data_IF_466628285862
#
_entry.id   IF_466628285862
#
_cell.length_a   1.000
_cell.length_b   1.000
_cell.length_c   1.000
_cell.angle_alpha   90.00
_cell.angle_beta   90.00
_cell.angle_gamma   90.00
#
_symmetry.space_group_name_H-M   'P 1'
#
loop_
_entity.id
_entity.type
_entity.pdbx_description
1 polymer ?
#
# COMPACT_ATOMS: atom_id res chain seq x y z
N UNK A 1 0.27 12.31 17.59
CA UNK A 1 -0.07 11.00 17.72
C UNK A 1 0.14 9.87 16.84
N UNK A 2 0.84 10.28 15.87
CA UNK A 2 1.32 8.79 14.90
C UNK A 2 2.61 8.07 15.58
N UNK A 3 2.97 7.25 16.20
CA UNK A 3 4.02 6.52 16.34
C UNK A 3 5.05 6.01 15.74
N UNK A 4 4.81 5.84 14.27
CA UNK A 4 5.39 5.78 13.01
C UNK A 4 5.59 7.06 12.64
N UNK A 5 5.10 8.13 12.48
CA UNK A 5 5.15 9.23 11.89
C UNK A 5 4.84 9.11 10.54
N UNK A 6 4.32 8.08 10.01
CA UNK A 6 3.68 8.16 8.68
C UNK A 6 2.38 9.42 8.47
N UNK A 7 2.00 9.83 9.12
CA UNK A 7 1.36 11.27 9.74
C UNK A 7 2.12 12.40 9.33
N UNK A 8 1.91 13.12 8.46
CA UNK A 8 2.80 14.33 8.41
C UNK A 8 2.01 15.76 8.54
N UNK A 9 2.66 16.60 8.55
CA UNK A 9 1.80 18.31 8.06
C UNK A 9 2.60 18.67 6.84
N UNK A 10 1.16 18.97 6.11
CA UNK A 10 1.73 19.22 4.84
C UNK A 10 2.34 20.87 5.09
N UNK A 11 3.57 21.31 3.78
CA UNK A 11 3.55 22.62 4.12
C UNK A 11 3.18 23.38 2.74
N UNK A 12 3.64 23.50 1.51
CA UNK A 12 3.35 24.30 0.14
C UNK A 12 3.30 23.13 -0.64
N UNK A 13 3.49 22.39 -0.06
CA UNK A 13 3.01 20.88 -1.26
C UNK A 13 2.05 20.93 -2.29
N UNK A 14 1.25 21.37 -1.45
CA UNK A 14 -0.50 21.63 -2.12
C UNK A 14 -0.64 23.15 -2.20
N UNK A 15 -0.08 23.95 -1.94
CA UNK A 15 -0.30 25.44 -1.98
C UNK A 15 -0.74 25.49 -0.77
N UNK A 16 -1.32 27.33 -0.65
CA UNK A 16 -1.09 28.03 0.18
C UNK A 16 -2.49 27.33 1.39
N UNK A 17 -3.63 26.93 0.37
CA UNK A 17 -4.80 26.25 1.44
C UNK A 17 -4.60 24.85 1.38
N UNK A 18 -3.46 24.21 1.52
CA UNK A 18 -3.00 22.45 1.96
C UNK A 18 -2.04 22.71 3.21
N UNK A 19 -1.91 24.31 3.81
CA UNK A 19 -0.43 24.45 4.88
C UNK A 19 -0.75 23.66 6.37
N UNK A 20 -0.41 23.06 6.74
CA UNK A 20 -0.83 22.49 8.07
C UNK A 20 -1.96 21.16 7.87
N UNK A 21 -2.53 20.85 6.75
CA UNK A 21 -3.06 19.93 6.24
C UNK A 21 -2.36 18.44 7.07
N UNK A 22 -2.81 17.66 7.63
CA UNK A 22 -1.94 16.29 7.82
C UNK A 22 -2.45 15.55 6.86
N UNK A 23 -1.12 14.70 6.46
CA UNK A 23 -1.23 13.37 5.03
C UNK A 23 -0.43 12.36 5.22
N UNK A 24 -0.50 11.59 5.32
CA UNK A 24 -0.08 9.75 5.24
C UNK A 24 1.27 9.98 4.18
N UNK A 25 2.47 10.22 5.07
CA UNK A 25 3.21 9.75 3.81
C UNK A 25 3.82 8.52 4.12
N UNK A 26 3.65 7.30 3.62
CA UNK A 26 3.96 6.07 3.93
C UNK A 26 5.49 5.91 3.57
N UNK A 27 6.22 6.27 2.77
CA UNK A 27 7.57 6.25 2.38
C UNK A 27 8.48 6.70 3.96
N UNK A 28 7.92 6.80 4.68
CA UNK A 28 8.68 7.36 5.83
C UNK A 28 8.80 6.03 6.91
N UNK A 29 7.52 5.70 7.17
CA UNK A 29 7.45 4.18 7.98
C UNK A 29 6.28 3.20 7.70
N UNK A 30 5.61 3.81 7.36
CA UNK A 30 4.33 2.64 6.96
C UNK A 30 2.99 3.09 8.38
N UNK A 31 2.11 2.74 8.25
CA UNK A 31 0.69 2.39 8.89
C UNK A 31 0.54 1.18 9.74
N UNK A 32 0.96 1.26 11.22
CA UNK A 32 0.85 -0.08 11.99
C UNK A 32 -0.51 -0.70 11.88
N UNK A 33 -0.49 -1.60 11.72
CA UNK A 33 -1.89 -2.45 11.37
C UNK A 33 -3.13 -2.31 12.64
N UNK A 34 -2.68 -2.46 13.98
CA UNK A 34 -3.39 -2.52 15.12
C UNK A 34 -3.33 -0.95 15.75
N UNK A 35 -2.48 -0.06 15.20
CA UNK A 35 -2.58 1.50 15.52
C UNK A 35 -3.52 1.92 15.25
N UNK A 36 -4.84 2.72 15.93
CA UNK A 36 -5.59 3.65 15.64
C UNK A 36 -5.70 5.02 16.37
N UNK A 37 -3.73 5.26 17.20
CA UNK A 37 -3.74 6.06 17.70
C UNK A 37 -4.30 7.85 16.92
N UNK A 38 -4.43 7.97 15.56
CA UNK A 38 -4.65 9.37 14.69
C UNK A 38 -6.39 9.45 15.01
N UNK A 39 -7.02 8.33 14.62
CA UNK A 39 -8.72 8.26 14.81
C UNK A 39 -8.89 9.26 16.72
N UNK A 40 -8.31 8.15 17.42
CA UNK A 40 -8.58 8.75 18.76
C UNK A 40 -8.02 10.15 19.16
N UNK A 41 -6.40 10.75 18.78
CA UNK A 41 -6.45 11.39 18.80
C UNK A 41 -7.07 13.45 18.17
N UNK A 42 -8.01 12.69 17.17
CA UNK A 42 -8.69 14.08 16.13
C UNK A 42 -9.36 14.56 16.80
N UNK A 43 -9.34 15.92 16.77
CA UNK A 43 -10.38 16.65 17.77
C UNK A 43 -11.50 17.24 16.38
N UNK A 44 -11.51 17.12 15.69
CA UNK A 44 -12.55 17.23 14.40
C UNK A 44 -13.76 16.18 14.42
N UNK A 45 -13.13 14.73 14.65
CA UNK A 45 -13.33 13.39 14.36
C UNK A 45 -13.64 13.28 12.46
N UNK A 46 -12.28 14.22 11.90
CA UNK A 46 -12.17 14.46 10.53
C UNK A 46 -11.40 12.72 10.45
N UNK A 47 -10.91 12.01 11.28
CA UNK A 47 -10.48 10.86 11.21
C UNK A 47 -11.62 9.95 11.54
N UNK A 48 -12.06 8.96 10.74
CA UNK A 48 -13.00 7.92 11.41
C UNK A 48 -12.94 7.31 12.78
N UNK A 49 -13.26 7.36 14.06
CA UNK A 49 -13.44 6.48 15.17
C UNK A 49 -13.10 4.96 14.13
N UNK A 50 -11.66 4.17 13.92
CA UNK A 50 -11.18 3.15 13.67
C UNK A 50 -11.81 2.32 15.25
N UNK A 51 -13.18 1.90 15.10
CA UNK A 51 -13.79 1.34 16.67
C UNK A 51 -12.81 -0.23 16.44
N UNK A 52 -12.46 -0.61 17.91
CA UNK A 52 -11.11 -1.20 18.75
C UNK A 52 -11.41 -2.66 17.44
N UNK A 53 -10.80 -3.06 16.37
CA UNK A 53 -11.25 -4.15 15.66
C UNK A 53 -10.30 -3.32 14.39
N UNK A 54 -9.40 -4.74 13.69
CA UNK A 54 -8.15 -4.44 12.61
C UNK A 54 -9.65 -4.33 11.45
N UNK A 55 -10.94 -4.44 11.27
CA UNK A 55 -11.57 -4.68 9.96
C UNK A 55 -11.91 -3.24 9.66
N UNK A 56 -12.61 -2.37 10.29
CA UNK A 56 -12.62 -1.14 9.93
C UNK A 56 -11.63 -0.61 9.26
N UNK A 57 -10.28 -0.26 10.48
CA UNK A 57 -9.42 0.27 9.33
C UNK A 57 -9.00 0.03 8.19
N UNK A 58 -9.17 -1.15 7.75
CA UNK A 58 -8.82 -1.85 6.11
C UNK A 58 -9.77 -1.53 5.61
N UNK A 59 -11.36 -0.95 6.12
CA UNK A 59 -12.28 -0.91 5.07
C UNK A 59 -11.98 0.81 4.34
N UNK A 60 -11.04 1.26 4.93
CA UNK A 60 -10.65 3.09 4.71
C UNK A 60 -9.47 3.16 3.75
N UNK A 61 -9.36 3.47 2.42
CA UNK A 61 -8.32 3.48 1.75
C UNK A 61 -7.50 4.90 1.91
N UNK A 62 -6.56 4.72 2.14
CA UNK A 62 -5.30 5.94 2.75
C UNK A 62 -4.90 5.78 1.53
N UNK A 63 -4.52 5.16 0.13
CA UNK A 63 -3.54 5.27 -1.03
C UNK A 63 -3.60 3.98 -1.67
N UNK A 64 -2.99 4.08 -2.28
CA UNK A 64 -2.82 2.48 -3.40
C UNK A 64 -1.33 2.66 -3.55
N UNK A 65 -0.35 1.27 -3.31
CA UNK A 65 0.41 0.84 -3.58
C UNK A 65 0.77 0.85 -5.22
N UNK A 66 1.74 0.97 -6.09
CA UNK A 66 2.31 0.57 -7.29
C UNK A 66 3.08 -0.18 -7.39
N UNK A 67 3.45 -1.37 -8.20
CA UNK A 67 4.95 -2.10 -8.59
C UNK A 67 5.04 -2.16 -9.58
N UNK A 68 6.34 -1.42 -9.23
CA UNK A 68 7.56 -0.89 -10.82
C UNK A 68 8.16 -2.16 -10.97
N UNK A 69 7.60 -3.22 -12.07
CA UNK A 69 8.55 -4.35 -12.28
C UNK A 69 10.09 -4.43 -12.70
N UNK A 70 10.69 -3.12 -13.24
CA UNK A 70 11.62 -2.60 -13.81
C UNK A 70 12.98 -2.62 -12.12
N UNK A 71 12.21 -2.46 -11.17
CA UNK A 71 12.98 -2.18 -10.39
C UNK A 71 12.68 -3.40 -8.90
N UNK A 72 12.25 -4.38 -9.73
CA UNK A 72 11.70 -5.09 -8.37
C UNK A 72 12.99 -6.30 -8.58
N UNK A 73 13.50 -7.10 -7.90
CA UNK A 73 14.41 -8.03 -8.04
C UNK A 73 14.14 -9.14 -7.94
N UNK A 74 12.91 -9.39 -7.61
CA UNK A 74 12.53 -10.68 -8.39
C UNK A 74 11.98 -10.53 -10.17
N UNK A 75 11.75 -9.63 -10.52
CA UNK A 75 11.48 -9.30 -12.02
C UNK A 75 13.26 -9.48 -12.60
N UNK A 76 13.76 -8.38 -12.30
CA UNK A 76 15.33 -8.03 -12.59
C UNK A 76 16.57 -9.38 -12.44
N UNK A 77 16.52 -9.77 -11.00
CA UNK A 77 17.38 -10.35 -11.02
C UNK A 77 17.10 -12.28 -10.87
N UNK A 78 15.51 -12.45 -11.06
CA UNK A 78 15.01 -13.50 -11.04
C UNK A 78 14.80 -13.93 -9.83
N UNK A 79 15.62 -13.37 -8.33
CA UNK A 79 15.69 -13.75 -7.45
C UNK A 79 14.49 -13.83 -6.12
N UNK A 80 13.95 -15.06 -6.09
CA UNK A 80 13.05 -15.34 -4.73
C UNK A 80 13.12 -14.10 -3.72
N UNK A 81 12.13 -13.04 -4.12
CA UNK A 81 12.09 -11.83 -2.77
C UNK A 81 10.39 -11.80 -2.95
N UNK A 82 9.62 -12.28 -1.82
CA UNK A 82 8.19 -12.02 -1.42
C UNK A 82 8.00 -10.98 -0.70
N UNK A 83 8.91 -10.07 0.04
CA UNK A 83 8.58 -9.43 1.23
C UNK A 83 7.50 -8.57 1.59
N UNK A 84 6.94 -7.95 -0.06
CA UNK A 84 5.73 -7.09 -0.22
C UNK A 84 4.60 -7.85 0.14
N UNK A 85 4.66 -9.25 -0.08
CA UNK A 85 3.46 -10.16 -0.55
C UNK A 85 3.27 -10.74 0.77
N UNK A 86 4.54 -10.73 2.22
CA UNK A 86 4.67 -11.25 3.40
C UNK A 86 4.22 -9.95 4.17
N UNK A 87 4.26 -8.83 3.90
CA UNK A 87 4.29 -8.09 4.87
C UNK A 87 2.73 -7.35 4.64
N UNK A 88 2.27 -7.46 3.57
CA UNK A 88 0.89 -6.72 3.29
C UNK A 88 -0.52 -7.63 4.24
N UNK A 89 -1.13 -6.45 4.73
CA UNK A 89 -2.17 -6.93 5.95
C UNK A 89 -3.34 -7.79 5.30
N UNK A 90 -3.90 -6.75 4.25
CA UNK A 90 -4.74 -7.19 3.07
C UNK A 90 -4.85 -7.95 1.91
N UNK A 91 -3.54 -8.69 2.25
CA UNK A 91 -2.77 -9.38 0.82
C UNK A 91 -3.43 -8.83 -0.57
N UNK A 92 -3.12 -7.71 -0.56
CA UNK A 92 -3.19 -7.01 -2.23
C UNK A 92 -2.58 -7.25 -3.15
N UNK A 93 -1.25 -8.31 -3.09
CA UNK A 93 -0.16 -8.28 -3.95
C UNK A 93 -1.06 -9.34 -5.04
N UNK A 94 -1.16 -9.62 -5.95
CA UNK A 94 -1.74 -10.68 -6.73
C UNK A 94 0.26 -11.76 -7.49
N UNK A 95 0.03 -12.74 -7.29
CA UNK A 95 1.11 -13.49 -7.44
C UNK A 95 1.45 -13.62 -8.87
N UNK A 96 2.26 -13.79 -9.60
CA UNK A 96 2.93 -14.38 -10.65
C UNK A 96 1.85 -15.63 -10.71
N UNK A 97 1.34 -15.94 -12.14
CA UNK A 97 0.85 -17.76 -11.99
C UNK A 97 1.81 -18.44 -12.66
N UNK A 98 1.82 -19.44 -11.75
CA UNK A 98 3.25 -20.49 -12.22
C UNK A 98 2.95 -20.71 -14.06
N UNK A 99 4.11 -20.42 -15.03
CA UNK A 99 4.66 -20.31 -16.18
C UNK A 99 4.18 -21.48 -17.04
N UNK A 100 3.28 -21.79 -18.37
CA UNK A 100 3.12 -23.04 -18.71
C UNK A 100 4.29 -24.13 -18.69
N UNK A 101 5.71 -23.76 -18.50
CA UNK A 101 6.98 -24.61 -18.29
C UNK A 101 7.57 -25.28 -16.82
N UNK A 102 6.08 -25.64 -16.05
CA UNK A 102 6.10 -26.37 -14.88
C UNK A 102 7.56 -26.98 -14.36
N UNK A 103 7.70 -26.47 -13.86
CA UNK A 103 8.99 -25.98 -12.58
C UNK A 103 8.26 -25.63 -11.33
N UNK A 104 8.21 -26.64 -10.80
CA UNK A 104 7.84 -26.76 -8.93
C UNK A 104 8.41 -25.94 -8.09
N UNK A 105 9.48 -24.86 -8.94
CA UNK A 105 10.49 -23.95 -8.51
C UNK A 105 9.64 -22.64 -8.32
N UNK A 106 9.16 -21.94 -8.95
CA UNK A 106 8.89 -20.61 -9.93
C UNK A 106 8.80 -19.75 -8.41
N UNK A 107 9.89 -18.36 -8.32
CA UNK A 107 9.85 -18.05 -6.95
C UNK A 107 8.43 -17.30 -6.81
N UNK A 108 7.91 -16.90 -5.38
CA UNK A 108 6.58 -16.39 -5.54
C UNK A 108 7.33 -14.48 -5.93
N UNK A 109 6.40 -14.46 -6.97
CA UNK A 109 6.70 -12.87 -7.60
C UNK A 109 5.63 -12.05 -7.62
N UNK A 110 5.30 -10.84 -7.02
CA UNK A 110 4.34 -10.13 -7.15
C UNK A 110 4.40 -9.64 -8.64
N UNK A 111 2.91 -9.80 -9.31
CA UNK A 111 2.86 -9.52 -10.94
C UNK A 111 2.27 -7.88 -10.25
N UNK A 112 1.32 -8.16 -9.85
CA UNK A 112 0.56 -7.19 -9.88
C UNK A 112 -0.13 -6.66 -8.26
N UNK A 113 -0.72 -5.56 -7.91
CA UNK A 113 -1.45 -5.15 -6.47
C UNK A 113 -3.02 -4.64 -6.69
N UNK A 114 -3.93 -5.34 -6.44
CA UNK A 114 -4.90 -5.21 -6.34
C UNK A 114 -5.53 -4.30 -5.74
N UNK A 115 -5.92 -2.83 -6.21
CA UNK A 115 -5.94 -1.79 -6.12
C UNK A 115 -7.15 -1.53 -5.04
N UNK A 116 -8.35 -2.37 -5.01
CA UNK A 116 -9.49 -2.60 -4.51
C UNK A 116 -9.16 -3.09 -3.08
N UNK A 117 -8.54 -4.06 -2.71
CA UNK A 117 -7.78 -4.52 -1.42
C UNK A 117 -7.05 -3.76 -0.73
N UNK A 118 -6.60 -3.12 -1.67
CA UNK A 118 -4.90 -2.40 -0.94
C UNK A 118 -5.45 -0.75 -0.38
N UNK A 119 -5.35 -0.94 0.76
CA UNK A 119 -5.25 0.54 1.54
C UNK A 119 -4.30 1.06 1.78
N UNK A 120 -3.38 1.22 1.25
CA UNK A 120 -2.06 2.00 0.88
C UNK A 120 -1.38 2.51 2.15
N UNK A 121 -1.75 1.15 3.13
CA UNK A 121 -0.89 1.33 4.02
C UNK A 121 0.97 1.76 4.66
N UNK A 122 1.61 1.49 3.10
CA UNK A 122 2.76 2.02 3.05
C UNK A 122 3.75 0.47 3.27
N UNK A 123 3.28 -0.18 4.23
CA UNK A 123 4.05 -1.27 4.39
C UNK A 123 5.12 -1.95 3.49
N UNK A 124 4.29 -2.36 2.35
CA UNK A 124 5.50 -2.74 1.50
C UNK A 124 6.52 -1.92 0.96
N UNK A 125 6.26 -0.68 0.69
CA UNK A 125 7.43 0.21 0.08
C UNK A 125 8.32 0.33 1.46
N UNK A 126 8.18 0.49 2.69
CA UNK A 126 9.27 0.72 3.52
C UNK A 126 10.30 -0.55 3.66
N UNK A 127 9.27 -2.23 3.64
CA UNK A 127 10.11 -3.80 3.53
C UNK A 127 10.45 -3.81 2.27
N UNK A 128 10.26 -3.02 1.04
CA UNK A 128 11.01 -2.73 -0.08
C UNK A 128 12.25 -2.29 -0.32
N UNK A 129 11.86 -0.91 0.31
CA UNK A 129 13.16 -0.08 0.65
C UNK A 129 14.23 -0.08 1.55
N UNK A 130 14.36 -1.62 2.03
CA UNK A 130 15.40 -2.08 2.68
C UNK A 130 16.20 -3.10 2.16
N UNK A 131 15.13 -3.11 1.24
CA UNK A 131 15.99 -4.44 0.18
C UNK A 131 16.78 -3.97 -1.17
N UNK A 132 16.09 -3.08 -1.45
CA UNK A 132 16.38 -2.27 -2.69
C UNK A 132 17.30 -1.18 -2.54
N UNK A 133 18.42 -0.92 -3.03
CA UNK A 133 19.34 0.33 -2.93
C UNK A 133 18.27 1.57 -3.56
N UNK A 134 18.13 2.60 -3.19
CA UNK A 134 17.87 4.11 -4.21
C UNK A 134 16.55 4.37 -4.11
N UNK A 135 15.61 3.71 -5.07
CA UNK A 135 14.12 3.39 -5.29
C UNK A 135 13.74 2.55 -4.86
N UNK A 136 12.33 2.37 -3.99
CA UNK A 136 11.67 1.18 -3.67
C UNK A 136 11.14 0.81 -5.18
N UNK A 137 11.00 -0.76 -5.54
CA UNK A 137 10.11 -1.15 -6.87
C UNK A 137 8.39 -0.66 -6.43
N UNK A 138 8.16 -0.65 -4.84
CA UNK A 138 7.04 -0.53 -4.49
C UNK A 138 6.53 0.62 -3.95
N UNK A 139 5.61 1.70 -4.68
CA UNK A 139 5.54 2.99 -3.80
C UNK A 139 3.95 3.58 -3.56
N UNK A 140 3.89 3.98 -2.59
CA UNK A 140 2.44 4.36 -2.14
C UNK A 140 1.96 5.84 -2.52
N UNK A 141 1.01 5.79 -3.55
CA UNK A 141 0.38 7.08 -3.77
C UNK A 141 -0.69 7.56 -3.31
N UNK A 142 -1.20 9.10 -3.11
CA UNK A 142 -2.21 9.43 -2.59
C UNK A 142 -3.78 8.89 -3.06
N UNK A 143 -3.49 7.97 -3.64
CA UNK A 143 -4.68 7.41 -4.89
C UNK A 143 -5.79 7.00 -4.31
N UNK A 144 -7.14 7.14 -5.07
CA UNK A 144 -8.21 6.90 -4.07
C UNK A 144 -9.00 6.77 -2.68
N UNK A 145 -8.47 8.03 -1.90
CA UNK A 145 -8.90 8.40 -0.41
C UNK A 145 -10.19 8.20 -0.24
N UNK A 146 -10.35 7.99 0.96
CA UNK A 146 -11.88 8.01 1.12
C UNK A 146 -12.29 7.10 0.65
N UNK A 147 -12.41 5.82 -0.28
CA UNK A 147 -13.05 4.86 -1.13
C UNK A 147 -13.05 3.81 0.20
N UNK A 148 -14.20 3.19 0.30
CA UNK A 148 -14.35 1.91 0.84
C UNK A 148 -13.56 1.11 -0.10
N UNK A 149 -12.81 0.00 0.94
CA UNK A 149 -11.77 -1.22 -0.28
C UNK A 149 -12.56 -2.20 0.27
N UNK A 150 -12.85 -3.31 -0.89
CA UNK A 150 -13.80 -4.91 -0.73
C UNK A 150 -12.84 -5.31 0.45
N UNK A 151 -13.35 -5.02 1.44
CA UNK A 151 -12.48 -6.16 2.34
C UNK A 151 -13.88 -7.49 2.25
N UNK A 152 -13.68 -8.45 1.57
CA UNK A 152 -14.99 -9.46 2.25
C UNK A 152 -15.46 -10.07 1.39
N UNK A 153 -15.35 -9.52 -0.25
CA UNK A 153 -15.85 -10.08 -1.21
C UNK A 153 -14.90 -11.26 -1.93
N UNK A 154 -15.06 -12.37 -2.25
CA UNK A 154 -14.38 -13.07 -3.14
C UNK A 154 -14.18 -12.57 -4.40
N UNK A 155 -13.38 -12.68 -5.24
CA UNK A 155 -12.61 -12.18 -6.31
C UNK A 155 -13.85 -12.85 -7.20
N UNK A 156 -14.84 -12.77 -7.71
CA UNK A 156 -16.13 -13.21 -8.88
C UNK A 156 -15.80 -12.43 -9.75
N UNK A 157 -15.09 -12.46 -10.61
CA UNK A 157 -15.26 -11.85 -12.09
C UNK A 157 -13.73 -11.33 -12.65
N UNK A 158 -13.66 -11.71 -13.92
CA UNK A 158 -12.18 -11.40 -14.90
C UNK A 158 -11.92 -9.93 -14.65
N UNK A 159 -10.84 -9.70 -14.16
CA UNK A 159 -10.05 -8.19 -13.48
C UNK A 159 -9.74 -7.96 -15.31
N UNK A 160 -10.52 -6.80 -15.63
CA UNK A 160 -9.73 -5.80 -16.18
C UNK A 160 -8.38 -4.90 -15.39
N UNK A 161 -7.30 -5.33 -16.18
CA UNK A 161 -6.03 -4.26 -15.66
C UNK A 161 -6.21 -3.13 -15.85
N UNK A 162 -6.91 -1.57 -15.10
CA UNK A 162 -6.50 -0.99 -15.22
C UNK A 162 -5.37 0.01 -15.12
N UNK A 163 -4.03 -0.21 -15.86
CA UNK A 163 -2.88 0.24 -15.79
C UNK A 163 -2.60 2.05 -15.37
N UNK A 164 -2.70 2.00 -13.90
CA UNK A 164 -2.52 3.13 -13.45
C UNK A 164 -1.31 3.59 -13.78
N UNK A 165 -1.04 4.36 -14.55
CA UNK A 165 -0.07 5.83 -15.20
C UNK A 165 0.44 6.11 -14.21
N UNK A 166 1.56 6.50 -13.38
CA UNK A 166 2.02 7.55 -12.72
C UNK A 166 1.85 8.62 -12.99
N UNK A 167 1.64 9.84 -12.17
CA UNK A 167 1.91 11.03 -12.57
C UNK A 167 3.35 11.85 -12.68
N UNK A 168 3.77 12.17 -14.08
CA UNK A 168 4.64 13.15 -14.69
C UNK A 168 5.31 13.51 -13.58
#
# INVERSE_FOLDING_TARGET
ACPTQTLQLLHLETGVAGFWTPAITPAMAGCIPECNACSVACPTDAIPDFQKGEQSKWLTKMGTAVLEKGRCISHTENTACGKCLDICPTKAFVIEPPGEQGGSETPRRPFNVDYVRCVGCGLCEVECAKIVFGAPAVRTFAHGRGQLTALGEEPTGTFSVQTVTPPR
#
